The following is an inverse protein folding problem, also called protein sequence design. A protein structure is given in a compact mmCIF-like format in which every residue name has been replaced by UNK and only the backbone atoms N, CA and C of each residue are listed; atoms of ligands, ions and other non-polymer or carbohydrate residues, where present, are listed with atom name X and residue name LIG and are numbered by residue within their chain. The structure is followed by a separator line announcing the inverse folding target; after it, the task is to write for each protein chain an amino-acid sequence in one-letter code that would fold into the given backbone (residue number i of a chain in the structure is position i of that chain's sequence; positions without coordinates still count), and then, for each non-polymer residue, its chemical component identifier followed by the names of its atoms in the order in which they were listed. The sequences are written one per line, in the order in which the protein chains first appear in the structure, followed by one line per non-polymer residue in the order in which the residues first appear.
data_IF_392851168315
#
_entry.id   IF_392851168315
#
_cell.length_a   1.000
_cell.length_b   1.000
_cell.length_c   1.000
_cell.angle_alpha   90.00
_cell.angle_beta   90.00
_cell.angle_gamma   90.00
#
_symmetry.space_group_name_H-M   'P 1'
#
loop_
_entity.id
_entity.type
_entity.pdbx_description
1 polymer ?
#
# COMPACT_ATOMS: atom_id res chain seq x y z
N UNK A 1 -60.03 -12.21 9.08
CA UNK A 1 -59.20 -11.87 10.21
C UNK A 1 -58.89 -12.92 11.13
N UNK A 2 -57.84 -12.98 11.50
CA UNK A 2 -56.11 -13.18 12.43
C UNK A 2 -57.12 -14.21 13.97
N UNK A 3 -57.00 -15.23 13.62
CA UNK A 3 -56.45 -15.92 14.87
C UNK A 3 -56.29 -17.45 15.28
N UNK A 4 -55.06 -17.62 15.67
CA UNK A 4 -54.31 -18.30 16.82
C UNK A 4 -54.16 -19.74 16.45
N UNK A 5 -52.59 -20.46 15.98
CA UNK A 5 -52.02 -21.27 16.55
C UNK A 5 -52.83 -22.26 17.39
N UNK A 6 -53.00 -23.17 17.60
CA UNK A 6 -52.83 -24.68 18.51
C UNK A 6 -51.73 -25.81 18.45
N UNK A 7 -50.54 -25.54 19.42
CA UNK A 7 -49.65 -26.48 19.57
C UNK A 7 -49.95 -27.99 19.50
N UNK A 8 -49.35 -28.35 18.75
CA UNK A 8 -48.20 -29.92 19.14
C UNK A 8 -48.23 -30.54 18.22
N UNK A 9 -47.12 -31.37 18.26
CA UNK A 9 -45.99 -31.95 16.80
C UNK A 9 -47.16 -33.28 16.05
N UNK A 10 -46.60 -33.81 15.15
CA UNK A 10 -45.41 -34.97 15.31
C UNK A 10 -44.65 -34.70 14.36
N UNK A 11 -42.93 -35.01 15.27
CA UNK A 11 -41.77 -35.21 14.42
C UNK A 11 -41.53 -35.25 12.83
N UNK A 12 -40.87 -34.55 12.46
CA UNK A 12 -39.85 -34.99 11.27
C UNK A 12 -38.53 -34.66 11.75
N UNK A 13 -37.48 -35.12 11.75
CA UNK A 13 -36.14 -35.13 11.91
C UNK A 13 -35.45 -35.38 10.46
N UNK A 14 -35.90 -33.77 9.97
CA UNK A 14 -34.28 -34.18 8.76
C UNK A 14 -33.31 -33.06 9.01
N UNK A 15 -32.27 -33.54 9.74
CA UNK A 15 -30.62 -33.23 9.90
C UNK A 15 -30.38 -32.24 9.01
N UNK A 16 -30.09 -31.02 9.07
CA UNK A 16 -29.52 -30.10 8.42
C UNK A 16 -27.96 -30.43 8.41
N UNK A 17 -28.08 -31.00 7.10
CA UNK A 17 -26.74 -31.42 6.99
C UNK A 17 -25.50 -30.11 6.97
N UNK A 18 -24.97 -30.88 8.23
CA UNK A 18 -23.62 -30.41 8.58
C UNK A 18 -22.23 -30.82 7.25
N UNK A 19 -22.88 -30.25 5.99
CA UNK A 19 -21.62 -30.27 5.10
C UNK A 19 -21.28 -29.05 4.02
N UNK A 20 -21.00 -27.97 4.53
CA UNK A 20 -20.31 -27.31 3.27
C UNK A 20 -18.34 -26.90 4.08
N UNK A 21 -18.17 -27.04 5.55
CA UNK A 21 -17.01 -27.34 6.00
C UNK A 21 -16.23 -27.79 5.38
N UNK A 22 -16.32 -29.30 5.60
CA UNK A 22 -15.76 -30.10 4.86
C UNK A 22 -15.03 -30.50 3.36
N UNK A 23 -15.74 -29.94 2.82
CA UNK A 23 -15.53 -30.21 1.16
C UNK A 23 -14.45 -29.02 0.89
N UNK A 24 -14.30 -28.02 1.28
CA UNK A 24 -13.68 -26.86 1.38
C UNK A 24 -12.14 -26.79 2.46
N UNK A 25 -11.89 -27.93 3.29
CA UNK A 25 -11.00 -27.85 4.25
C UNK A 25 -9.50 -27.79 3.48
N UNK A 26 -9.25 -28.32 2.20
CA UNK A 26 -8.34 -27.88 2.22
C UNK A 26 -7.77 -26.89 1.40
N UNK A 27 -9.07 -25.70 0.84
CA UNK A 27 -8.55 -24.39 0.51
C UNK A 27 -8.50 -23.58 2.05
N UNK A 28 -9.31 -23.94 2.94
CA UNK A 28 -8.60 -23.38 4.34
C UNK A 28 -7.76 -23.45 4.53
N UNK A 29 -7.11 -24.72 4.60
CA UNK A 29 -5.54 -25.38 5.06
C UNK A 29 -4.68 -24.91 4.12
N UNK A 30 -4.75 -24.37 2.77
CA UNK A 30 -3.86 -23.72 1.67
C UNK A 30 -4.21 -22.34 2.42
N UNK A 31 -4.93 -21.53 2.32
CA UNK A 31 -5.29 -20.41 2.90
C UNK A 31 -4.37 -19.56 4.13
N UNK A 32 -4.72 -20.79 5.26
CA UNK A 32 -3.79 -20.85 6.22
C UNK A 32 -2.46 -21.04 6.24
N UNK A 33 -2.11 -21.88 5.16
CA UNK A 33 -0.22 -22.24 5.55
C UNK A 33 0.16 -20.63 4.09
N UNK A 34 -0.48 -20.14 3.40
CA UNK A 34 -0.26 -19.07 2.89
C UNK A 34 -0.51 -17.98 4.45
N UNK A 35 -1.65 -17.33 5.41
CA UNK A 35 -1.03 -16.87 6.23
C UNK A 35 0.18 -17.14 6.84
N UNK A 36 0.66 -18.25 7.06
CA UNK A 36 2.18 -18.55 7.56
C UNK A 36 3.38 -18.17 6.67
N UNK A 37 2.84 -17.85 5.89
CA UNK A 37 4.05 -17.17 4.46
C UNK A 37 4.40 -15.45 5.53
N UNK A 38 3.43 -15.35 6.07
CA UNK A 38 3.75 -13.94 6.47
C UNK A 38 4.81 -13.91 7.56
N UNK A 39 5.38 -15.26 7.92
CA UNK A 39 6.08 -15.06 8.94
C UNK A 39 7.25 -15.83 8.48
N UNK A 40 7.52 -15.67 7.21
CA UNK A 40 9.19 -16.04 6.03
C UNK A 40 9.25 -14.40 6.11
N UNK A 41 10.80 -14.67 6.53
CA UNK A 41 11.61 -13.55 6.33
C UNK A 41 10.95 -12.76 5.11
N UNK A 42 11.04 -11.77 4.45
CA UNK A 42 11.23 -11.00 3.16
C UNK A 42 12.93 -11.48 2.45
N UNK A 43 13.12 -11.88 1.20
CA UNK A 43 14.04 -11.65 0.35
C UNK A 43 15.02 -10.91 1.00
N UNK A 44 16.26 -10.79 1.35
CA UNK A 44 17.30 -9.45 1.20
C UNK A 44 16.65 -8.84 -0.26
N UNK A 45 17.02 -7.62 -0.24
CA UNK A 45 17.35 -6.41 -0.98
C UNK A 45 18.72 -6.14 -1.65
N UNK A 46 18.70 -7.72 -2.73
CA UNK A 46 20.31 -7.84 -3.03
C UNK A 46 20.89 -6.76 -4.51
N UNK A 47 19.28 -5.77 -5.33
CA UNK A 47 19.92 -5.61 -6.72
C UNK A 47 18.98 -4.09 -6.54
N UNK A 48 18.78 -3.30 -7.47
CA UNK A 48 18.55 -1.78 -7.60
C UNK A 48 17.10 -2.21 -8.13
N UNK A 49 16.12 -3.53 -8.69
CA UNK A 49 15.18 -3.50 -8.88
C UNK A 49 14.47 -4.27 -7.91
N UNK A 50 15.03 -4.70 -6.97
CA UNK A 50 14.62 -5.39 -5.78
C UNK A 50 14.08 -4.13 -5.00
N UNK A 51 14.95 -3.20 -5.23
CA UNK A 51 14.62 -1.84 -4.18
C UNK A 51 13.65 -0.71 -4.86
N UNK A 52 13.87 -1.30 -5.89
CA UNK A 52 12.19 0.00 -6.50
C UNK A 52 10.85 -0.84 -6.12
N UNK A 53 11.19 -1.67 -6.58
CA UNK A 53 9.63 -2.95 -5.91
C UNK A 53 9.35 -2.69 -4.39
N UNK A 54 11.03 -2.92 -4.00
CA UNK A 54 10.73 -2.79 -2.00
C UNK A 54 9.76 -1.01 -1.67
N UNK A 55 10.73 -0.53 -1.70
CA UNK A 55 9.78 1.06 -2.14
C UNK A 55 8.51 1.46 -2.74
N UNK A 56 7.77 0.66 -3.17
CA UNK A 56 6.92 0.99 -3.85
C UNK A 56 5.90 0.17 -2.83
N UNK A 57 5.89 -1.07 -2.87
CA UNK A 57 5.10 -2.21 -1.90
C UNK A 57 4.91 -1.52 -0.39
N UNK A 58 6.08 -0.93 0.04
CA UNK A 58 6.00 -0.47 1.20
C UNK A 58 5.26 1.35 1.12
N UNK A 59 5.37 1.78 0.14
CA UNK A 59 4.70 3.11 0.15
C UNK A 59 3.33 2.79 -0.41
N UNK A 60 2.90 2.00 -0.91
CA UNK A 60 1.42 1.86 -1.24
C UNK A 60 0.78 1.11 0.02
N UNK A 61 1.39 0.42 0.98
CA UNK A 61 0.94 -0.22 2.01
C UNK A 61 0.70 1.08 2.75
N UNK A 62 2.20 1.84 3.25
CA UNK A 62 1.45 3.15 4.24
C UNK A 62 0.33 3.71 3.94
N UNK A 63 0.37 4.46 2.54
CA UNK A 63 -0.58 5.10 1.24
C UNK A 63 -1.81 4.89 1.95
N UNK A 64 -2.24 3.22 1.44
CA UNK A 64 -3.24 2.81 1.66
C UNK A 64 -3.92 2.45 3.21
N UNK A 65 -3.52 2.52 4.28
CA UNK A 65 -3.48 1.68 5.63
C UNK A 65 -3.76 3.57 6.35
N UNK A 66 -3.15 4.29 6.19
CA UNK A 66 -3.05 5.34 6.13
C UNK A 66 -4.67 6.13 5.94
N UNK A 67 -4.58 6.57 4.93
CA UNK A 67 -5.55 7.35 4.41
C UNK A 67 -7.32 6.51 4.48
N UNK A 68 -7.06 4.91 4.40
CA UNK A 68 -8.38 4.51 4.79
C UNK A 68 -8.58 4.26 6.21
N UNK A 69 -7.79 4.01 6.75
CA UNK A 69 -7.63 4.14 8.34
C UNK A 69 -7.81 5.41 9.05
N UNK A 70 -7.22 6.29 8.72
CA UNK A 70 -7.77 7.53 9.15
C UNK A 70 -9.24 8.29 8.71
N UNK A 71 -9.54 7.69 7.41
CA UNK A 71 -11.10 7.81 7.00
C UNK A 71 -12.24 6.79 7.65
N UNK A 72 -11.68 5.87 8.24
CA UNK A 72 -12.64 4.78 9.07
C UNK A 72 -12.48 5.20 10.34
N UNK A 73 -11.15 5.94 10.69
CA UNK A 73 -11.61 6.39 12.09
C UNK A 73 -12.50 7.90 12.55
N UNK A 74 -12.46 8.80 11.40
CA UNK A 74 -12.96 10.05 10.96
C UNK A 74 -14.17 9.88 10.78
N UNK A 75 -14.98 8.95 9.87
CA UNK A 75 -16.80 8.85 9.43
C UNK A 75 -17.51 7.53 10.07
N UNK A 76 -16.39 7.19 11.41
CA UNK A 76 -17.17 6.64 12.66
C UNK A 76 -17.88 4.85 12.03
N UNK A 77 -19.40 5.01 12.35
CA UNK A 77 -20.02 3.95 12.01
C UNK A 77 -20.50 4.14 9.95
N UNK A 78 -20.32 5.25 9.72
CA UNK A 78 -20.71 5.49 8.45
C UNK A 78 -19.30 5.07 7.21
N UNK A 79 -18.32 4.50 7.74
CA UNK A 79 -17.57 4.06 6.69
C UNK A 79 -18.09 2.71 6.13
N UNK A 80 -18.87 2.04 6.47
CA UNK A 80 -19.12 0.97 5.48
C UNK A 80 -20.18 1.23 4.40
N UNK A 81 -21.48 2.52 4.57
CA UNK A 81 -21.57 3.04 3.62
C UNK A 81 -20.83 3.75 2.25
N UNK A 82 -19.63 4.51 2.81
CA UNK A 82 -18.75 5.73 2.74
C UNK A 82 -18.05 4.44 1.31
N UNK A 83 -17.35 3.14 1.74
CA UNK A 83 -16.97 2.12 1.02
C UNK A 83 -17.71 1.19 0.10
N UNK A 84 -18.71 1.64 0.57
CA UNK A 84 -19.39 0.69 -0.32
C UNK A 84 -20.01 1.72 -1.58
N UNK A 85 -20.14 2.89 -1.73
CA UNK A 85 -20.44 4.28 -2.53
C UNK A 85 -19.05 3.90 -3.73
N UNK A 86 -19.31 3.74 -4.80
CA UNK A 86 -18.40 3.83 -6.15
C UNK A 86 -17.86 4.96 -6.28
N UNK A 87 -18.78 6.09 -6.20
CA UNK A 87 -17.78 7.67 -5.98
C UNK A 87 -17.48 7.62 -5.35
N UNK A 88 -17.36 7.46 -4.28
CA UNK A 88 -16.43 7.57 -2.94
C UNK A 88 -15.11 7.16 -3.05
N UNK A 89 -15.20 6.02 -3.34
CA UNK A 89 -13.78 5.09 -3.79
C UNK A 89 -13.58 5.47 -5.25
N UNK A 90 -13.93 6.06 -6.19
CA UNK A 90 -12.98 6.63 -7.33
C UNK A 90 -12.22 7.62 -6.81
N UNK A 91 -12.93 8.68 -6.02
CA UNK A 91 -12.12 9.92 -5.70
C UNK A 91 -11.21 9.35 -4.68
N UNK A 92 -11.01 8.48 -4.08
CA UNK A 92 -9.83 7.77 -2.82
C UNK A 92 -8.84 6.98 -3.79
N UNK A 93 -9.04 6.77 -4.34
CA UNK A 93 -8.15 6.12 -5.83
C UNK A 93 -6.75 7.22 -6.10
N UNK A 94 -7.34 8.07 -6.86
CA UNK A 94 -6.49 9.62 -6.98
C UNK A 94 -5.68 10.29 -5.71
N UNK A 95 -6.06 10.08 -4.37
CA UNK A 95 -5.44 10.75 -3.51
C UNK A 95 -4.96 9.70 -2.90
N UNK A 96 -5.18 8.33 -2.98
CA UNK A 96 -4.14 7.27 -2.43
C UNK A 96 -3.30 7.48 -3.61
N UNK A 97 -2.84 7.16 -4.36
CA UNK A 97 -1.89 7.60 -5.61
C UNK A 97 -0.96 8.90 -5.18
N UNK A 98 -1.42 9.92 -4.97
CA UNK A 98 -1.34 11.12 -4.64
C UNK A 98 0.06 10.91 -3.08
N UNK A 99 -0.39 10.29 -2.51
CA UNK A 99 0.32 10.10 -1.12
C UNK A 99 1.12 9.49 -1.32
N UNK A 100 1.24 8.02 -2.07
CA UNK A 100 1.97 7.14 -2.40
C UNK A 100 3.06 7.73 -2.52
N UNK A 101 3.01 8.53 -4.10
CA UNK A 101 4.07 9.36 -4.91
C UNK A 101 4.67 10.17 -3.75
N UNK A 102 4.50 10.95 -2.84
CA UNK A 102 5.15 11.61 -2.01
C UNK A 102 5.77 10.61 -0.63
N UNK A 103 5.38 9.39 -0.31
CA UNK A 103 6.09 8.69 0.38
C UNK A 103 6.80 8.02 -0.09
N UNK A 104 7.03 7.96 -1.41
CA UNK A 104 7.83 7.00 -2.82
C UNK A 104 9.18 8.02 -2.36
N UNK A 105 8.74 9.69 -2.31
CA UNK A 105 9.66 10.75 -2.35
C UNK A 105 10.91 10.21 -1.40
N UNK A 106 9.99 10.40 0.19
CA UNK A 106 11.05 10.45 0.95
C UNK A 106 11.56 9.01 1.29
N UNK A 107 10.77 8.33 0.98
CA UNK A 107 11.33 6.50 1.65
C UNK A 107 12.92 6.11 0.21
N UNK A 108 12.67 6.44 -1.05
CA UNK A 108 13.47 6.67 -1.46
C UNK A 108 14.79 7.46 -1.70
N UNK A 109 14.66 8.79 -1.11
CA UNK A 109 16.02 10.28 -0.79
C UNK A 109 16.33 9.09 0.15
N UNK A 110 15.65 8.58 1.27
CA UNK A 110 16.50 8.23 2.55
C UNK A 110 17.03 6.83 2.38
N UNK A 111 16.43 5.96 1.77
CA UNK A 111 17.23 4.52 0.80
C UNK A 111 18.60 4.59 0.16
N UNK A 112 18.43 5.54 -0.20
CA UNK A 112 19.62 5.83 -1.51
C UNK A 112 21.06 6.50 -0.51
N UNK A 113 20.61 7.68 0.25
CA UNK A 113 21.01 8.69 1.31
C UNK A 113 21.94 6.82 1.86
N UNK A 114 21.27 6.25 2.65
CA UNK A 114 21.85 4.99 3.37
C UNK A 114 23.30 4.13 2.50
N UNK A 115 22.44 3.93 1.66
CA UNK A 115 23.11 2.72 0.54
C UNK A 115 24.63 3.49 0.61
N UNK A 116 24.39 5.26 -0.10
CA UNK A 116 25.52 6.12 -0.66
C UNK A 116 26.78 5.95 0.48
N UNK A 117 26.06 6.13 1.94
CA UNK A 117 26.86 6.66 2.81
C UNK A 117 27.61 5.16 3.14
N UNK A 118 27.12 3.88 3.30
CA UNK A 118 27.72 2.43 3.18
C UNK A 118 28.53 2.23 2.19
N UNK A 119 28.56 2.41 0.80
CA UNK A 119 28.82 2.15 -0.39
C UNK A 119 29.70 3.05 -0.93
N UNK A 120 29.72 4.08 -0.57
CA UNK A 120 30.59 5.08 -1.26
C UNK A 120 30.52 5.78 -2.46
N UNK A 121 28.91 5.35 -2.69
CA UNK A 121 28.25 6.02 -4.82
C UNK A 121 28.77 7.54 -4.19
N UNK A 122 29.12 7.79 -5.44
CA UNK A 122 28.84 9.19 -5.65
C UNK A 122 27.55 9.79 -6.23
N UNK A 123 27.61 11.16 -5.45
CA UNK A 123 25.92 12.57 -5.68
C UNK A 123 25.78 11.58 -6.99
N UNK A 124 25.83 11.87 -8.07
CA UNK A 124 25.53 11.59 -9.84
C UNK A 124 24.90 9.80 -9.54
N UNK A 125 25.94 9.04 -8.69
CA UNK A 125 24.74 7.82 -9.19
C UNK A 125 23.71 7.71 -7.72
N UNK A 126 23.94 8.46 -6.56
CA UNK A 126 23.31 8.26 -5.95
C UNK A 126 21.30 9.04 -6.79
N UNK A 127 21.60 10.17 -7.22
CA UNK A 127 20.66 10.86 -7.90
C UNK A 127 20.16 9.99 -9.01
N UNK A 128 20.91 9.28 -9.93
CA UNK A 128 20.46 8.59 -10.92
C UNK A 128 19.48 6.99 -10.29
N UNK A 129 19.50 6.73 -9.34
CA UNK A 129 19.04 5.56 -8.28
C UNK A 129 17.64 6.04 -7.51
N UNK A 130 18.23 7.10 -7.35
CA UNK A 130 16.87 7.93 -6.80
C UNK A 130 15.77 8.17 -7.98
N UNK A 131 15.90 8.38 -8.74
CA UNK A 131 14.88 8.81 -10.46
C UNK A 131 15.17 7.79 -10.82
N UNK A 132 15.45 6.54 -10.74
CA UNK A 132 15.10 5.36 -11.06
C UNK A 132 14.13 4.53 -10.46
N UNK A 133 14.23 4.27 -9.43
CA UNK A 133 12.92 4.58 -8.17
C UNK A 133 11.56 5.08 -8.45
N UNK A 134 11.83 6.45 -8.93
CA UNK A 134 10.26 6.96 -8.56
C UNK A 134 9.56 6.67 -10.24
N UNK A 135 10.81 7.21 -11.31
CA UNK A 135 10.64 6.36 -12.63
C UNK A 135 9.65 4.76 -12.86
N UNK A 136 10.09 4.34 -11.70
CA UNK A 136 9.27 3.11 -11.66
C UNK A 136 7.84 3.10 -10.78
N UNK A 137 8.61 3.98 -9.92
CA UNK A 137 6.53 4.02 -8.87
C UNK A 137 5.87 4.99 -9.90
N UNK A 138 5.98 5.56 -11.29
CA UNK A 138 5.48 6.46 -11.74
C UNK A 138 4.86 5.35 -12.63
N UNK A 139 5.70 4.50 -13.65
CA UNK A 139 4.96 3.29 -14.64
C UNK A 139 4.33 1.85 -13.78
N UNK A 140 4.58 2.14 -12.21
CA UNK A 140 3.44 1.28 -11.87
C UNK A 140 2.45 1.74 -11.27
N UNK A 141 2.43 2.97 -10.96
CA UNK A 141 0.99 3.69 -10.96
C UNK A 141 0.29 4.10 -12.34
N UNK A 142 0.90 3.91 -13.69
CA UNK A 142 0.72 4.40 -14.81
C UNK A 142 -0.65 3.15 -15.15
N UNK A 143 -1.38 4.15 -15.61
CA UNK A 143 -3.20 3.19 -15.54
C UNK A 143 -3.76 3.05 -14.60
N UNK A 144 -4.20 3.53 -14.53
CA UNK A 144 -6.01 3.62 -13.50
C UNK A 144 -6.41 5.06 -12.43
N UNK A 145 -5.41 5.67 -11.99
CA UNK A 145 -5.58 6.88 -10.98
C UNK A 145 -5.23 8.07 -11.32
N UNK A 146 -4.16 8.33 -12.28
CA UNK A 146 -3.90 9.69 -12.04
C UNK A 146 -3.38 10.27 -13.48
N UNK A 147 -3.96 10.89 -13.93
CA UNK A 147 -3.40 11.76 -15.40
C UNK A 147 -2.16 11.66 -15.88
N UNK A 148 -1.26 11.29 -16.93
CA UNK A 148 -0.51 10.52 -17.34
C UNK A 148 0.42 12.16 -17.44
N UNK A 149 -0.24 13.47 -17.41
CA UNK A 149 0.91 14.99 -17.16
C UNK A 149 0.88 14.89 -15.86
N UNK A 150 -0.19 14.65 -14.82
CA UNK A 150 0.17 14.90 -13.40
C UNK A 150 1.65 13.78 -12.70
N UNK A 151 1.66 12.83 -13.14
CA UNK A 151 2.78 11.45 -12.79
C UNK A 151 4.18 12.25 -13.76
N UNK A 152 3.89 12.73 -14.95
CA UNK A 152 5.18 13.38 -15.06
C UNK A 152 5.40 15.16 -14.33
N UNK A 153 5.00 15.39 -14.32
CA UNK A 153 5.34 16.56 -13.25
C UNK A 153 5.67 16.08 -11.52
N UNK A 154 5.22 14.47 -11.38
CA UNK A 154 5.80 14.46 -9.71
C UNK A 154 7.44 13.60 -10.23
N UNK A 155 7.33 13.50 -11.73
CA UNK A 155 8.91 12.29 -11.70
C UNK A 155 9.74 13.62 -11.97
N UNK A 156 9.33 14.45 -12.56
CA UNK A 156 9.77 15.90 -13.12
C UNK A 156 10.54 16.58 -11.73
N UNK A 157 9.69 17.04 -10.98
CA UNK A 157 9.72 18.05 -9.60
C UNK A 157 10.97 17.06 -8.60
N UNK A 158 10.66 15.73 -8.71
CA UNK A 158 11.43 15.13 -8.01
C UNK A 158 12.62 14.90 -8.96
N UNK A 159 12.93 14.42 -9.94
CA UNK A 159 14.51 14.82 -10.39
C UNK A 159 14.87 16.45 -10.51
N UNK A 160 14.18 17.13 -10.40
CA UNK A 160 14.74 18.31 -10.11
C UNK A 160 15.01 19.04 -8.54
N UNK A 161 14.81 18.22 -7.32
CA UNK A 161 14.62 18.34 -6.50
C UNK A 161 15.70 17.52 -5.29
N UNK A 162 15.78 16.37 -5.90
CA UNK A 162 17.13 15.03 -6.10
C UNK A 162 18.68 15.90 -5.94
N UNK A 163 18.66 16.58 -6.63
CA UNK A 163 19.69 17.63 -7.37
C UNK A 163 20.26 18.26 -6.02
N UNK A 164 19.40 18.48 -5.20
CA UNK A 164 19.65 19.76 -4.10
C UNK A 164 19.35 18.70 -2.78
N UNK A 165 19.36 17.93 -2.62
CA UNK A 165 19.59 17.13 -1.46
C UNK A 165 20.90 16.84 -0.76
N UNK A 166 21.05 17.03 0.57
CA UNK A 166 22.15 17.10 1.33
C UNK A 166 21.84 15.53 1.56
N UNK A 167 22.75 14.33 1.21
CA UNK A 167 23.15 12.89 1.18
C UNK A 167 23.59 12.45 2.75
N UNK A 168 24.47 13.16 3.33
CA UNK A 168 25.05 13.48 4.54
C UNK A 168 23.86 13.02 5.91
N UNK A 169 22.92 14.57 5.70
CA UNK A 169 22.15 14.65 6.29
C UNK A 169 21.00 14.28 6.02
N UNK A 170 20.38 13.20 5.18
CA UNK A 170 19.60 12.44 4.51
C UNK A 170 19.54 10.97 5.35
N UNK A 171 20.57 10.68 5.62
CA UNK A 171 21.38 9.11 5.85
C UNK A 171 20.92 8.70 7.40
N UNK A 172 21.39 9.84 8.24
CA UNK A 172 20.36 10.09 9.47
C UNK A 172 19.46 9.42 9.66
N UNK A 173 18.81 8.91 10.82
CA UNK A 173 17.10 8.24 10.49
C UNK A 173 16.78 9.49 11.46
N UNK A 174 17.17 10.65 12.28
CA UNK A 174 16.81 11.12 12.38
C UNK A 174 15.97 12.42 11.85
N UNK A 175 16.70 12.43 10.56
CA UNK A 175 16.48 13.93 9.28
C UNK A 175 15.45 12.78 8.42
N UNK A 176 15.22 11.82 8.42
CA UNK A 176 14.96 11.00 7.43
C UNK A 176 13.32 11.21 6.83
N UNK A 177 12.59 12.09 7.77
CA UNK A 177 11.03 11.81 7.33
C UNK A 177 10.91 13.47 8.12
N UNK A 178 11.89 14.24 8.06
CA UNK A 178 11.68 15.75 8.51
C UNK A 178 10.47 16.70 7.71
N UNK A 179 11.14 16.29 6.22
CA UNK A 179 9.92 17.35 5.36
C UNK A 179 9.26 16.57 3.93
N UNK A 180 8.49 16.32 4.07
CA UNK A 180 7.34 15.53 2.98
C UNK A 180 6.87 16.75 1.77
N UNK A 181 6.99 16.47 0.59
CA UNK A 181 5.84 17.75 -0.40
C UNK A 181 5.02 17.42 0.02
N UNK A 182 4.43 18.46 0.74
CA UNK A 182 2.47 18.94 0.58
C UNK A 182 1.95 18.24 -0.34
N UNK A 183 0.76 17.56 0.12
CA UNK A 183 0.20 17.44 -1.31
C UNK A 183 -0.60 18.39 -1.91
#
# INVERSE_FOLDING_TARGET
MVMLVKVLKPFNHKSVEGAPMLKNAGNYFGAMVRSFRFWVKPAPIDDFAALADFCFAQCAHIAQTTLYGYLRTRAGLQHFNLFTDESFVGMLRPARSRLMLVCVEDLALYCVAVIGERTGLSPAAMQALGVSIMAHAVDELAEADLPEGELEAYAHDFAARIKLVDWSARAQPENAFERSRKP
#
